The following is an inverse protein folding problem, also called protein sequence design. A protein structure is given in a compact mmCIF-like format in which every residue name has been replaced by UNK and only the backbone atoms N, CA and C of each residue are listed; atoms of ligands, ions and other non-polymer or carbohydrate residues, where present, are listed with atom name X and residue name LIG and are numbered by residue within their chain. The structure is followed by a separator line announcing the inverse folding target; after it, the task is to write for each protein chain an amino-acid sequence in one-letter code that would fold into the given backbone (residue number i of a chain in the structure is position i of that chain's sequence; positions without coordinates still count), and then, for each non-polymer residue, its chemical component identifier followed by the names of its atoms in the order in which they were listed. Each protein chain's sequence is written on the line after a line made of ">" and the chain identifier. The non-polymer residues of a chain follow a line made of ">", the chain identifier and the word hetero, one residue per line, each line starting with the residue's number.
data_IF_691445543560
#
_entry.id   IF_691445543560
#
_cell.length_a   1.000
_cell.length_b   1.000
_cell.length_c   1.000
_cell.angle_alpha   90.00
_cell.angle_beta   90.00
_cell.angle_gamma   90.00
#
_symmetry.space_group_name_H-M   'P 1'
#
loop_
_entity.id
_entity.type
_entity.pdbx_description
1 polymer ?
#
# COMPACT_ATOMS: atom_id res chain seq x y z
N UNK A 1 6.18 -33.96 -23.66
CA UNK A 1 5.42 -32.56 -23.70
C UNK A 1 4.47 -32.57 -22.81
N UNK A 2 5.01 -32.48 -21.21
CA UNK A 2 4.24 -32.27 -19.86
C UNK A 2 3.90 -30.56 -19.59
N UNK A 3 2.72 -30.05 -19.60
CA UNK A 3 2.90 -28.60 -18.90
C UNK A 3 2.51 -29.47 -17.80
N UNK A 4 2.98 -29.35 -16.43
CA UNK A 4 2.97 -29.22 -15.24
C UNK A 4 2.07 -28.52 -14.93
N UNK A 5 0.68 -27.95 -14.75
CA UNK A 5 -0.32 -26.93 -14.65
C UNK A 5 -0.24 -26.96 -12.68
N UNK A 6 0.76 -25.60 -12.33
CA UNK A 6 1.26 -25.56 -11.09
C UNK A 6 -0.39 -25.07 -10.21
N UNK A 7 -0.85 -25.56 -9.38
CA UNK A 7 -2.03 -25.54 -8.48
C UNK A 7 -1.72 -23.93 -7.76
N UNK A 8 -2.63 -23.52 -7.64
CA UNK A 8 -3.07 -22.24 -6.78
C UNK A 8 -2.21 -21.80 -5.41
N UNK A 9 -1.78 -22.99 -4.92
CA UNK A 9 -1.58 -23.22 -3.34
C UNK A 9 0.07 -22.18 -4.01
N UNK A 10 0.53 -23.14 -5.30
CA UNK A 10 2.35 -23.57 -5.55
C UNK A 10 2.72 -21.46 -6.37
N UNK A 11 0.88 -21.29 -6.49
CA UNK A 11 1.40 -19.89 -7.36
C UNK A 11 1.39 -19.04 -5.93
N UNK A 12 0.82 -19.30 -5.24
CA UNK A 12 0.96 -18.52 -3.58
C UNK A 12 2.31 -18.70 -3.15
N UNK A 13 2.87 -19.93 -2.91
CA UNK A 13 4.13 -19.93 -2.47
C UNK A 13 5.15 -19.65 -3.39
N UNK A 14 5.21 -19.35 -4.57
CA UNK A 14 6.35 -18.90 -5.59
C UNK A 14 6.11 -17.49 -5.41
N UNK A 15 5.82 -16.84 -4.55
CA UNK A 15 5.08 -14.77 -4.98
C UNK A 15 6.28 -15.00 -2.95
N UNK A 16 6.17 -15.52 -2.18
CA UNK A 16 6.67 -15.01 -1.21
C UNK A 16 7.53 -16.13 -0.61
N UNK A 17 9.11 -15.74 -0.31
CA UNK A 17 9.98 -16.95 -0.23
C UNK A 17 10.05 -16.75 1.27
N UNK A 18 9.01 -17.67 2.51
CA UNK A 18 9.44 -17.59 3.64
C UNK A 18 10.61 -18.47 4.06
N UNK A 19 11.65 -18.27 4.55
CA UNK A 19 13.04 -18.43 5.17
C UNK A 19 12.52 -18.81 6.71
N UNK A 20 12.32 -19.75 7.18
CA UNK A 20 12.46 -19.66 8.34
C UNK A 20 13.51 -20.10 8.84
N UNK A 21 14.78 -19.49 9.22
CA UNK A 21 16.07 -19.83 10.06
C UNK A 21 16.42 -19.12 11.61
N UNK A 22 16.81 -19.71 12.41
CA UNK A 22 17.14 -19.10 13.81
C UNK A 22 18.76 -18.42 13.45
N UNK A 23 18.62 -17.52 14.30
CA UNK A 23 19.70 -16.98 14.50
C UNK A 23 20.67 -15.84 13.34
N UNK A 24 21.28 -14.90 13.41
CA UNK A 24 21.95 -14.11 12.57
C UNK A 24 21.40 -13.05 11.38
N UNK A 25 21.50 -11.99 11.51
CA UNK A 25 20.73 -11.04 10.38
C UNK A 25 20.51 -11.08 9.12
N UNK A 26 19.21 -11.32 8.83
CA UNK A 26 19.42 -11.26 7.41
C UNK A 26 18.59 -9.63 7.16
N UNK A 27 19.80 -9.52 6.21
CA UNK A 27 19.02 -8.02 5.78
C UNK A 27 18.07 -8.70 4.38
N UNK A 28 17.18 -8.61 4.33
CA UNK A 28 15.91 -8.56 3.55
C UNK A 28 16.18 -7.98 1.98
N UNK A 29 16.68 -8.56 1.38
CA UNK A 29 16.54 -7.99 0.14
C UNK A 29 15.53 -8.54 -0.67
N UNK A 30 14.52 -7.27 -0.14
CA UNK A 30 12.77 -7.15 -0.45
C UNK A 30 13.10 -7.42 -2.05
N UNK A 31 12.30 -8.34 -2.73
CA UNK A 31 12.85 -8.57 -4.15
C UNK A 31 11.64 -7.77 -4.56
N UNK A 32 12.13 -6.68 -5.72
CA UNK A 32 11.03 -5.46 -6.29
C UNK A 32 9.62 -6.67 -6.75
N UNK A 33 8.40 -5.76 -6.90
CA UNK A 33 7.23 -6.37 -7.51
C UNK A 33 7.51 -6.33 -8.76
N UNK A 34 6.74 -7.72 -9.80
CA UNK A 34 6.89 -7.59 -10.99
C UNK A 34 5.13 -7.58 -11.84
N UNK A 35 4.13 -8.24 -10.60
CA UNK A 35 3.02 -8.07 -11.07
C UNK A 35 2.43 -7.61 -9.87
N UNK A 36 1.36 -7.11 -9.82
CA UNK A 36 0.04 -6.51 -8.88
C UNK A 36 -1.25 -6.73 -9.53
N UNK A 37 -1.64 -7.29 -8.18
CA UNK A 37 -3.62 -7.83 -8.49
C UNK A 37 -4.24 -6.74 -7.59
N UNK A 38 -5.12 -5.70 -8.55
CA UNK A 38 -6.22 -5.16 -7.66
C UNK A 38 -7.63 -4.71 -8.59
N UNK A 39 -8.96 -4.92 -7.91
CA UNK A 39 -10.14 -5.17 -8.83
C UNK A 39 -10.02 -6.19 -9.71
N UNK A 40 -9.62 -7.72 -9.44
CA UNK A 40 -9.47 -8.98 -10.03
C UNK A 40 -8.89 -9.04 -11.21
N UNK A 41 -7.94 -7.66 -11.45
CA UNK A 41 -6.95 -8.04 -12.46
C UNK A 41 -5.36 -8.04 -12.43
N UNK A 42 -4.82 -8.44 -12.59
CA UNK A 42 -3.30 -9.02 -12.25
C UNK A 42 -2.51 -8.09 -13.63
N UNK A 43 -1.34 -7.12 -13.40
CA UNK A 43 -0.74 -6.45 -14.32
C UNK A 43 0.39 -6.32 -13.94
N UNK A 44 1.42 -6.56 -14.72
CA UNK A 44 3.07 -6.25 -14.82
C UNK A 44 2.79 -4.76 -14.20
N UNK A 45 3.95 -4.62 -13.40
CA UNK A 45 4.43 -3.45 -12.49
C UNK A 45 6.03 -2.83 -13.09
N UNK A 46 6.87 -2.35 -13.02
CA UNK A 46 7.87 -1.71 -12.83
C UNK A 46 8.79 -0.84 -11.39
N UNK A 47 9.62 -1.12 -10.87
CA UNK A 47 10.10 -0.27 -9.84
C UNK A 47 10.76 0.78 -10.85
N UNK A 48 10.30 2.31 -10.11
CA UNK A 48 10.66 3.52 -10.15
C UNK A 48 11.74 4.10 -9.73
N UNK A 49 11.17 4.29 -8.12
CA UNK A 49 12.10 4.86 -7.23
C UNK A 49 11.61 4.53 -5.66
N UNK A 50 12.46 4.51 -4.98
CA UNK A 50 12.20 4.77 -3.13
C UNK A 50 11.67 5.87 -3.07
N UNK A 51 11.05 6.35 -1.70
CA UNK A 51 10.95 7.63 -1.08
C UNK A 51 10.25 7.67 0.42
N UNK A 52 11.49 8.06 1.02
CA UNK A 52 11.09 8.39 2.06
C UNK A 52 10.11 9.84 2.27
N UNK A 53 8.93 9.24 3.19
CA UNK A 53 7.66 10.31 3.04
C UNK A 53 7.57 11.10 4.39
N UNK A 54 8.06 10.03 5.27
CA UNK A 54 8.38 10.91 5.92
C UNK A 54 9.26 9.39 7.45
N UNK A 55 9.79 9.94 8.81
CA UNK A 55 10.36 8.97 9.43
C UNK A 55 9.43 8.03 9.62
N UNK A 56 10.21 7.03 9.43
CA UNK A 56 9.19 5.21 9.68
C UNK A 56 8.33 4.96 8.44
N UNK A 57 8.13 6.28 7.50
CA UNK A 57 7.66 5.50 6.69
C UNK A 57 8.18 5.60 4.92
N UNK A 58 8.54 4.89 4.26
CA UNK A 58 8.70 4.57 2.88
C UNK A 58 7.56 4.17 2.17
N UNK A 59 7.80 4.70 0.33
CA UNK A 59 6.86 4.91 -0.45
C UNK A 59 8.12 3.79 -1.39
N UNK A 60 7.30 3.27 -2.29
CA UNK A 60 8.04 1.97 -3.12
C UNK A 60 7.15 2.51 -4.72
N UNK A 61 7.66 3.47 -5.46
CA UNK A 61 6.41 3.78 -6.64
C UNK A 61 7.06 3.08 -7.79
N UNK A 62 5.73 2.12 -8.57
CA UNK A 62 6.27 1.34 -9.54
C UNK A 62 5.11 2.13 -10.50
N UNK A 63 5.58 1.98 -11.77
CA UNK A 63 4.54 1.97 -13.20
C UNK A 63 3.97 0.67 -13.29
N UNK A 64 2.68 0.75 -14.02
CA UNK A 64 2.14 -0.38 -14.99
C UNK A 64 2.69 -0.27 -16.16
N UNK A 65 2.97 -1.65 -16.45
CA UNK A 65 3.43 -1.71 -17.89
C UNK A 65 2.57 -1.96 -19.03
N UNK A 66 2.58 -0.89 -19.64
CA UNK A 66 1.59 -0.89 -20.87
C UNK A 66 0.53 0.15 -19.99
N UNK A 67 0.56 0.73 -19.22
CA UNK A 67 -0.84 1.42 -18.56
C UNK A 67 0.17 2.13 -18.17
N UNK A 68 0.11 3.85 -18.62
CA UNK A 68 0.05 5.04 -18.17
C UNK A 68 -0.74 5.40 -17.28
N UNK A 69 -2.37 5.03 -17.19
CA UNK A 69 -3.38 6.05 -16.93
C UNK A 69 -3.03 6.02 -15.36
N UNK A 70 -1.93 4.97 -14.52
CA UNK A 70 -2.27 5.44 -13.31
C UNK A 70 -0.73 4.92 -13.03
N UNK A 71 -0.33 4.84 -11.38
CA UNK A 71 0.91 4.63 -10.99
C UNK A 71 0.28 3.67 -9.43
N UNK A 72 1.68 3.10 -9.01
CA UNK A 72 1.77 2.26 -7.79
C UNK A 72 2.38 2.62 -6.84
N UNK A 73 2.33 3.18 -5.34
CA UNK A 73 3.21 3.31 -4.52
C UNK A 73 2.56 1.94 -3.42
N UNK A 74 3.72 1.47 -2.76
CA UNK A 74 3.84 0.50 -1.89
C UNK A 74 4.40 0.86 -0.68
N UNK A 75 3.39 1.64 0.19
CA UNK A 75 3.81 2.29 1.34
C UNK A 75 3.93 1.11 2.34
N UNK A 76 5.45 1.16 2.98
CA UNK A 76 5.95 0.30 4.39
C UNK A 76 6.24 1.42 5.50
N UNK A 77 5.13 0.91 6.56
CA UNK A 77 5.37 1.78 7.79
C UNK A 77 5.65 1.17 9.01
N UNK A 78 6.51 1.56 9.49
CA UNK A 78 7.30 0.88 10.61
C UNK A 78 6.03 1.02 11.65
N UNK A 79 6.36 -0.15 12.78
CA UNK A 79 5.73 0.08 14.30
C UNK A 79 5.44 1.25 14.56
N UNK A 80 4.05 1.78 15.08
CA UNK A 80 3.69 2.91 15.81
C UNK A 80 3.99 4.20 14.67
N UNK A 81 4.51 3.87 13.60
CA UNK A 81 4.88 5.23 12.77
C UNK A 81 3.11 5.27 12.24
N UNK A 82 3.10 6.85 11.19
CA UNK A 82 1.93 7.14 10.68
C UNK A 82 2.49 7.98 9.02
N UNK A 83 1.67 7.61 7.94
CA UNK A 83 1.50 8.34 6.86
C UNK A 83 1.34 9.79 7.45
N UNK A 84 1.67 11.12 6.62
CA UNK A 84 1.38 12.29 6.74
C UNK A 84 -0.66 12.17 6.62
N UNK A 85 -1.24 13.15 7.47
CA UNK A 85 -2.24 13.16 7.05
C UNK A 85 -2.63 14.25 5.79
N UNK A 86 -3.49 13.27 5.11
CA UNK A 86 -3.12 13.83 3.62
C UNK A 86 -4.63 14.23 3.01
N UNK A 87 -5.17 15.77 2.72
CA UNK A 87 -6.11 15.86 1.98
C UNK A 87 -6.01 15.83 0.24
N UNK A 88 -7.08 15.07 -0.47
CA UNK A 88 -7.27 15.07 -1.45
C UNK A 88 -7.49 16.29 -2.47
N UNK A 89 -6.21 16.97 -3.34
CA UNK A 89 -6.99 17.71 -4.23
C UNK A 89 -7.56 17.66 -5.62
N UNK A 90 -6.63 17.01 -6.61
CA UNK A 90 -7.22 16.47 -8.02
C UNK A 90 -6.90 14.90 -8.02
N UNK A 91 -6.83 14.72 -9.28
CA UNK A 91 -7.05 13.20 -9.71
C UNK A 91 -8.33 12.97 -9.89
N UNK A 92 -8.63 12.06 -10.71
CA UNK A 92 -9.87 11.21 -11.07
C UNK A 92 -10.16 10.54 -10.15
N UNK A 93 -9.09 9.66 -9.35
CA UNK A 93 -9.32 8.65 -8.28
C UNK A 93 -8.26 7.86 -8.06
N UNK A 94 -8.61 7.96 -6.64
CA UNK A 94 -7.24 7.78 -5.38
C UNK A 94 -8.27 6.33 -4.83
N UNK A 95 -6.67 5.20 -5.05
CA UNK A 95 -7.44 3.85 -3.98
C UNK A 95 -6.65 3.79 -3.10
N UNK A 96 -6.75 3.49 -1.89
CA UNK A 96 -6.01 3.27 -0.61
C UNK A 96 -6.27 1.72 -0.37
N UNK A 97 -5.32 0.91 -0.17
CA UNK A 97 -5.08 -0.74 -0.49
C UNK A 97 -4.27 -1.53 1.01
N UNK A 98 -5.03 -2.64 1.51
CA UNK A 98 -4.14 -3.16 2.30
C UNK A 98 -3.37 -3.84 1.99
N UNK A 99 -2.08 -4.70 2.00
CA UNK A 99 -0.84 -5.30 1.64
C UNK A 99 -0.89 -6.50 2.68
N UNK A 100 -0.23 -6.04 3.99
CA UNK A 100 -0.02 -6.87 4.72
C UNK A 100 0.32 -6.14 6.05
N UNK A 101 0.71 -7.00 7.64
CA UNK A 101 0.90 -6.64 8.79
C UNK A 101 -0.29 -5.88 9.36
N UNK A 102 -0.40 -5.16 10.14
CA UNK A 102 -1.71 -4.63 11.35
C UNK A 102 -1.31 -2.87 11.53
N UNK A 103 -2.67 -2.86 11.51
CA UNK A 103 -2.89 -1.20 11.81
C UNK A 103 -3.99 -0.53 11.28
N UNK A 104 -4.38 0.76 10.99
CA UNK A 104 -5.48 1.03 10.60
C UNK A 104 -5.17 2.37 9.59
N UNK A 105 -6.54 2.62 8.41
CA UNK A 105 -6.64 3.69 7.82
C UNK A 105 -7.45 4.46 8.24
N UNK A 106 -7.29 5.72 8.68
CA UNK A 106 -8.67 6.93 9.21
C UNK A 106 -8.75 7.63 7.89
N UNK A 107 -10.30 7.66 7.74
CA UNK A 107 -10.23 8.59 6.38
C UNK A 107 -11.19 9.41 7.13
N UNK A 108 -11.32 11.16 6.60
CA UNK A 108 -12.04 12.01 7.06
C UNK A 108 -13.08 12.60 5.72
N UNK A 109 -14.09 12.01 5.39
CA UNK A 109 -15.07 12.53 4.38
C UNK A 109 -15.84 13.77 4.35
N UNK A 110 -16.46 14.25 3.34
CA UNK A 110 -16.24 15.51 2.95
C UNK A 110 -17.22 15.97 4.13
N UNK A 111 -18.13 15.24 4.79
CA UNK A 111 -19.31 15.57 5.52
C UNK A 111 -18.70 15.40 7.00
N UNK A 112 -17.43 15.27 7.09
CA UNK A 112 -17.12 15.31 8.32
C UNK A 112 -16.84 14.19 8.94
N UNK A 113 -17.52 12.54 8.69
CA UNK A 113 -17.89 11.68 9.30
C UNK A 113 -16.15 11.23 9.28
N UNK A 114 -15.57 10.41 10.36
CA UNK A 114 -14.40 10.18 10.22
C UNK A 114 -15.15 8.07 10.17
N UNK A 115 -14.80 7.88 9.71
CA UNK A 115 -14.23 5.90 9.03
C UNK A 115 -12.70 5.17 9.28
N UNK A 116 -13.35 4.10 10.30
CA UNK A 116 -11.78 3.76 10.77
C UNK A 116 -11.64 2.01 10.22
N UNK A 117 -10.85 2.16 9.19
CA UNK A 117 -10.50 0.52 9.08
C UNK A 117 -9.55 -0.46 9.71
N UNK A 118 -9.89 -0.69 10.39
CA UNK A 118 -8.58 -1.83 10.88
C UNK A 118 -8.53 -3.26 9.77
N UNK A 119 -7.02 -3.80 10.06
CA UNK A 119 -6.54 -4.36 9.24
C UNK A 119 -5.35 -4.96 10.15
N UNK A 120 -5.71 -6.70 9.57
CA UNK A 120 -4.28 -7.03 10.37
C UNK A 120 -5.03 -8.24 11.52
N UNK A 121 -5.75 -8.02 11.95
CA UNK A 121 -6.47 -8.91 12.96
C UNK A 121 -7.32 -9.80 12.74
N UNK A 122 -7.64 -10.06 11.48
CA UNK A 122 -8.43 -11.90 11.54
C UNK A 122 -7.83 -11.87 10.34
N UNK A 123 -8.25 -13.21 9.45
CA UNK A 123 -8.16 -13.29 7.99
C UNK A 123 -9.20 -12.48 6.55
N UNK A 124 -8.38 -11.20 6.78
CA UNK A 124 -9.01 -10.48 5.95
C UNK A 124 -8.98 -11.08 4.32
N UNK A 125 -10.05 -10.58 3.22
CA UNK A 125 -9.09 -10.38 2.18
C UNK A 125 -8.77 -8.95 1.62
N UNK A 126 -7.89 -9.46 0.72
CA UNK A 126 -7.91 -7.36 0.29
C UNK A 126 -8.63 -6.90 0.28
N UNK A 127 -8.31 -5.94 0.60
CA UNK A 127 -9.52 -4.27 1.31
C UNK A 127 -8.53 -3.24 0.68
N UNK A 128 -9.87 -2.81 -0.28
CA UNK A 128 -9.34 -1.52 -0.53
C UNK A 128 -10.26 -0.12 -0.29
N UNK A 129 -10.41 0.54 -0.23
CA UNK A 129 -11.24 1.85 -0.40
C UNK A 129 -10.57 2.86 -1.62
N UNK A 130 -11.90 3.73 -1.95
CA UNK A 130 -11.62 4.91 -3.26
C UNK A 130 -12.01 6.27 -2.35
N UNK A 131 -10.88 7.18 -2.40
CA UNK A 131 -10.72 8.06 -1.20
C UNK A 131 -10.69 9.62 -2.52
N UNK A 132 -12.20 10.07 -1.88
CA UNK A 132 -12.56 11.20 -2.93
C UNK A 132 -11.55 12.43 -2.84
N UNK A 133 -11.73 13.36 -3.60
CA UNK A 133 -11.73 14.83 -3.67
C UNK A 133 -12.22 15.43 -2.58
N UNK A 134 -10.95 16.27 -1.58
CA UNK A 134 -11.61 17.09 -0.47
C UNK A 134 -11.78 15.96 0.70
N UNK A 135 -11.93 15.09 0.32
CA UNK A 135 -11.63 13.83 1.87
C UNK A 135 -10.05 13.92 1.87
N UNK A 136 -9.39 13.43 3.20
CA UNK A 136 -8.43 13.37 3.93
C UNK A 136 -7.91 11.34 4.27
N UNK A 137 -6.86 11.47 4.23
CA UNK A 137 -6.62 10.04 4.90
C UNK A 137 -5.38 9.73 5.67
N UNK A 138 -5.18 9.20 6.00
CA UNK A 138 -3.85 8.94 6.68
C UNK A 138 -3.87 7.12 7.56
N UNK A 139 -2.84 6.10 7.08
CA UNK A 139 -2.71 4.85 7.20
C UNK A 139 -1.67 5.28 8.98
N UNK A 140 -1.95 4.72 9.82
CA UNK A 140 -0.82 3.94 10.95
C UNK A 140 -0.86 2.53 11.02
N UNK A 141 0.16 2.18 11.38
CA UNK A 141 0.73 0.80 11.76
C UNK A 141 0.47 0.42 13.17
N UNK A 142 0.07 -0.75 13.42
CA UNK A 142 0.18 -0.67 14.70
C UNK A 142 1.60 -0.98 16.15
N UNK A 143 1.88 -0.52 17.22
CA UNK A 143 3.24 -0.21 18.37
C UNK A 143 3.93 -1.64 18.16
N UNK A 144 3.05 -2.85 17.52
CA UNK A 144 3.81 -3.85 17.03
C UNK A 144 4.14 -4.81 16.41
N UNK A 145 3.75 -4.31 15.01
CA UNK A 145 3.69 -4.82 13.64
C UNK A 145 3.81 -3.26 12.86
N UNK A 146 4.70 -4.29 11.94
CA UNK A 146 4.76 -3.24 10.35
C UNK A 146 3.66 -2.93 9.87
N UNK A 147 3.13 -2.27 8.76
CA UNK A 147 2.08 -2.19 8.16
C UNK A 147 2.48 -2.33 6.59
N UNK A 148 1.76 -2.70 5.89
CA UNK A 148 2.48 -2.18 4.17
C UNK A 148 0.78 -2.32 3.62
N UNK A 149 1.10 -1.32 2.80
CA UNK A 149 -0.49 -1.03 1.95
C UNK A 149 0.11 -0.16 0.64
N UNK A 150 -1.16 -0.09 -0.01
CA UNK A 150 -0.82 0.49 -1.64
C UNK A 150 -1.62 1.59 -1.74
N UNK A 151 -1.35 2.75 -2.42
CA UNK A 151 -1.87 3.42 -3.32
C UNK A 151 -1.93 3.61 -4.81
N UNK A 152 -3.01 3.86 -5.00
CA UNK A 152 -3.11 3.55 -6.78
C UNK A 152 -3.81 5.18 -7.13
N UNK A 153 -3.00 5.82 -7.62
CA UNK A 153 -3.43 7.02 -8.18
C UNK A 153 -3.72 6.87 -9.76
N UNK A 154 -4.67 7.66 -9.98
CA UNK A 154 -5.64 8.01 -11.55
C UNK A 154 -5.68 9.75 -11.29
N UNK A 155 -5.40 9.77 -13.09
CA UNK A 155 -3.84 9.81 -13.26
C UNK A 155 -3.01 9.48 -12.31
N UNK A 156 -1.57 9.32 -13.14
CA UNK A 156 -0.41 8.98 -11.90
C UNK A 156 -0.26 10.16 -11.02
N UNK A 157 0.45 9.94 -9.90
CA UNK A 157 0.86 11.03 -8.80
C UNK A 157 1.70 12.46 -9.27
N UNK A 158 1.21 13.51 -9.11
CA UNK A 158 1.79 14.46 -9.64
C UNK A 158 1.69 15.89 -8.40
N UNK A 159 2.25 16.52 -8.48
CA UNK A 159 3.18 17.40 -7.46
C UNK A 159 1.59 18.47 -7.05
N UNK A 160 1.33 18.73 -5.61
CA UNK A 160 0.08 18.98 -5.30
C UNK A 160 -1.39 18.03 -5.26
N UNK A 161 -1.02 16.74 -5.82
CA UNK A 161 -2.21 15.98 -5.42
C UNK A 161 -2.66 15.71 -4.48
N UNK A 162 -2.16 16.00 -3.33
CA UNK A 162 -2.37 15.85 -1.71
C UNK A 162 -1.12 16.85 -1.10
N UNK A 163 -2.35 17.59 -0.05
CA UNK A 163 -1.79 18.28 0.53
C UNK A 163 -1.90 17.95 2.05
N UNK A 164 -0.63 17.71 2.67
CA UNK A 164 0.10 17.27 3.93
C UNK A 164 -0.92 18.27 5.15
N UNK A 165 -1.64 18.15 5.75
CA UNK A 165 -2.25 18.84 6.95
C UNK A 165 -0.97 18.80 8.02
N UNK A 166 -1.24 19.28 9.23
CA UNK A 166 -0.99 19.74 10.30
C UNK A 166 -1.30 18.38 11.05
N UNK A 167 -0.72 17.91 11.52
CA UNK A 167 -1.23 16.63 12.66
C UNK A 167 -1.99 17.28 13.46
N UNK A 168 -3.02 16.62 13.59
CA UNK A 168 -4.43 17.08 14.81
C UNK A 168 -3.50 16.72 15.93
N UNK A 169 -3.14 16.80 16.69
CA UNK A 169 -3.22 16.65 18.41
C UNK A 169 -4.32 16.17 19.03
N UNK A 170 -4.61 14.80 19.14
CA UNK A 170 -5.76 14.25 19.45
C UNK A 170 -4.86 13.59 21.09
#
# INVERSE_FOLDING_TARGET
>A
MDSASLTIEEIWKSKYIFVYYWGMGIEQATSQLKLFTFEGRTQPVSFVSSVEVTRGVVCDVYSFIGDPSKDLGIIKVEPGCKTPLQKVLKGERTIEGYFSGKGRLIVKTNDSSEVVYRVGDYPFESYFVTIGIGETMQWQAAEDSNLVVYEICFPPYEDGRFENLPEQLQ
#
